data_IF_548961252004
#
_entry.id   IF_548961252004
#
_cell.length_a   1.000
_cell.length_b   1.000
_cell.length_c   1.000
_cell.angle_alpha   90.00
_cell.angle_beta   90.00
_cell.angle_gamma   90.00
#
_symmetry.space_group_name_H-M   'P 1'
#
loop_
_entity.id
_entity.type
_entity.pdbx_description
1 polymer ?
#
# COMPACT_ATOMS: atom_id res chain seq x y z
N UNK A 1 -20.49 -48.46 8.55
CA UNK A 1 -19.61 -47.27 9.59
C UNK A 1 -18.66 -47.68 8.73
N UNK A 2 -18.21 -45.79 7.84
CA UNK A 2 -17.27 -45.84 6.99
C UNK A 2 -16.21 -44.94 7.97
N UNK A 3 -14.75 -45.60 7.81
CA UNK A 3 -13.73 -45.29 8.73
C UNK A 3 -13.28 -43.67 7.88
N UNK A 4 -13.90 -43.09 9.03
CA UNK A 4 -12.96 -41.34 8.91
C UNK A 4 -11.40 -41.34 9.14
N UNK A 5 -10.88 -41.10 7.58
CA UNK A 5 -9.64 -40.80 7.64
C UNK A 5 -8.97 -39.38 8.65
N UNK A 6 -8.87 -39.77 9.47
CA UNK A 6 -7.85 -38.50 10.21
C UNK A 6 -6.95 -37.61 9.17
N UNK A 7 -7.17 -37.07 8.52
CA UNK A 7 -6.09 -36.57 7.91
C UNK A 7 -5.30 -35.44 9.16
N UNK A 8 -4.37 -36.26 8.98
CA UNK A 8 -2.87 -35.40 9.59
C UNK A 8 -2.66 -33.89 8.58
N UNK A 9 -3.37 -33.10 9.90
CA UNK A 9 -2.65 -31.43 8.91
C UNK A 9 -1.34 -31.24 8.61
N UNK A 10 -0.78 -31.17 7.38
CA UNK A 10 0.78 -31.12 7.74
C UNK A 10 0.53 -29.45 7.99
N UNK A 11 1.37 -29.14 9.35
CA UNK A 11 1.42 -27.88 9.01
C UNK A 11 2.08 -27.11 8.23
N UNK A 12 1.89 -25.52 7.81
CA UNK A 12 2.19 -25.19 6.69
C UNK A 12 3.83 -24.48 7.38
N UNK A 13 5.26 -25.12 6.92
CA UNK A 13 6.22 -24.46 6.88
C UNK A 13 7.02 -24.18 5.62
N UNK A 14 7.78 -23.04 5.66
CA UNK A 14 8.57 -22.54 4.37
C UNK A 14 8.72 -23.37 3.70
N UNK A 15 9.08 -25.09 3.89
CA UNK A 15 9.64 -26.42 3.12
C UNK A 15 8.23 -26.29 2.26
N UNK A 16 7.06 -27.17 3.54
CA UNK A 16 6.18 -27.33 2.79
C UNK A 16 5.61 -26.76 1.40
N UNK A 17 5.58 -25.16 2.07
CA UNK A 17 4.68 -24.51 0.83
C UNK A 17 5.87 -24.44 -0.05
N UNK A 18 7.24 -24.40 0.02
CA UNK A 18 7.76 -24.41 -1.42
C UNK A 18 7.92 -25.69 -2.50
N UNK A 19 7.25 -26.76 -1.77
CA UNK A 19 6.98 -27.84 -2.65
C UNK A 19 5.53 -28.03 -3.26
N UNK A 20 4.38 -27.55 -2.49
CA UNK A 20 3.13 -27.02 -2.45
C UNK A 20 3.41 -25.99 -4.07
N UNK A 21 4.08 -24.98 -4.17
CA UNK A 21 4.34 -23.97 -5.14
C UNK A 21 5.01 -24.45 -5.83
N UNK A 22 6.16 -25.58 -6.04
CA UNK A 22 6.41 -26.28 -7.05
C UNK A 22 5.69 -27.02 -7.90
N UNK A 23 4.97 -28.05 -7.20
CA UNK A 23 3.55 -28.77 -7.20
C UNK A 23 2.83 -27.82 -8.01
N UNK A 24 2.13 -26.48 -7.70
CA UNK A 24 1.42 -26.24 -8.32
C UNK A 24 2.22 -25.49 -9.82
N UNK A 25 3.56 -24.93 -9.86
CA UNK A 25 3.81 -24.31 -11.35
C UNK A 25 4.31 -25.74 -11.98
N UNK A 26 4.41 -26.85 -11.80
CA UNK A 26 4.52 -27.87 -12.86
C UNK A 26 3.19 -27.86 -13.67
N UNK A 27 2.17 -26.94 -13.11
CA UNK A 27 0.75 -27.20 -14.30
C UNK A 27 1.20 -26.46 -15.37
N UNK A 28 2.11 -25.39 -15.24
CA UNK A 28 2.25 -24.34 -16.06
C UNK A 28 3.35 -24.78 -17.34
N UNK A 29 3.71 -24.17 -18.66
CA UNK A 29 5.04 -24.66 -19.52
C UNK A 29 6.13 -24.31 -18.63
N UNK A 30 7.39 -25.16 -19.10
CA UNK A 30 8.48 -24.68 -18.70
C UNK A 30 8.97 -23.20 -18.48
N UNK A 31 8.77 -23.25 -20.15
CA UNK A 31 9.17 -21.31 -20.50
C UNK A 31 8.14 -20.53 -20.13
N UNK A 32 7.32 -20.70 -19.04
CA UNK A 32 6.29 -19.50 -18.02
C UNK A 32 6.98 -19.76 -16.79
N UNK A 33 7.78 -20.18 -16.85
CA UNK A 33 7.77 -20.56 -14.78
C UNK A 33 8.86 -19.19 -14.14
N UNK A 34 9.34 -17.85 -15.39
CA UNK A 34 9.87 -16.89 -14.95
C UNK A 34 8.71 -16.26 -14.63
N UNK A 35 7.28 -16.19 -14.96
CA UNK A 35 6.43 -15.41 -14.04
C UNK A 35 5.28 -16.24 -12.95
N UNK A 36 5.72 -16.73 -12.49
CA UNK A 36 4.73 -17.44 -11.36
C UNK A 36 5.27 -17.41 -10.26
N UNK A 37 5.03 -16.23 -9.50
CA UNK A 37 5.57 -16.59 -8.14
C UNK A 37 4.59 -16.87 -6.82
N UNK A 38 4.78 -16.77 -5.64
CA UNK A 38 3.97 -17.34 -4.68
C UNK A 38 4.25 -16.65 -3.28
N UNK A 39 3.51 -16.13 -2.76
CA UNK A 39 3.42 -15.66 -1.13
C UNK A 39 2.55 -16.30 -0.56
N UNK A 40 3.32 -16.41 0.72
CA UNK A 40 2.93 -16.97 2.09
C UNK A 40 2.49 -16.27 2.45
N UNK A 41 2.25 -16.85 3.58
CA UNK A 41 0.85 -16.39 4.81
C UNK A 41 1.67 -17.12 5.98
N UNK A 42 2.40 -18.52 5.66
CA UNK A 42 2.59 -19.31 6.96
C UNK A 42 3.45 -18.52 8.19
N UNK A 43 4.35 -17.89 7.89
CA UNK A 43 5.16 -16.86 8.41
C UNK A 43 4.07 -15.69 9.91
N UNK A 44 2.71 -16.05 9.37
CA UNK A 44 1.81 -15.33 10.27
C UNK A 44 1.05 -16.33 10.92
N UNK A 45 0.94 -15.90 12.59
CA UNK A 45 0.14 -16.99 13.27
C UNK A 45 -0.67 -17.09 12.70
N UNK A 46 -1.69 -18.55 13.12
CA UNK A 46 -3.02 -18.92 11.99
C UNK A 46 -4.04 -17.97 12.26
N UNK A 47 -4.49 -17.64 13.20
CA UNK A 47 -5.35 -16.68 13.64
C UNK A 47 -5.39 -15.11 12.62
N UNK A 48 -4.13 -15.09 11.56
CA UNK A 48 -3.99 -14.08 11.69
C UNK A 48 -3.60 -14.17 10.13
N UNK A 49 -3.53 -15.34 9.06
CA UNK A 49 -3.22 -15.37 8.04
C UNK A 49 -4.31 -14.87 7.30
N UNK A 50 -5.35 -15.04 7.42
CA UNK A 50 -6.72 -14.82 6.72
C UNK A 50 -6.42 -13.11 6.15
N UNK A 51 -6.55 -12.38 7.53
CA UNK A 51 -6.29 -10.83 7.21
C UNK A 51 -4.64 -10.64 7.02
N UNK A 52 -3.85 -11.54 6.77
CA UNK A 52 -2.65 -11.00 5.69
C UNK A 52 -2.96 -11.09 4.38
N UNK A 53 -3.75 -12.50 4.26
CA UNK A 53 -4.32 -12.27 2.93
C UNK A 53 -4.99 -11.64 2.39
N UNK A 54 -5.67 -10.80 3.16
CA UNK A 54 -6.62 -9.90 2.56
C UNK A 54 -5.86 -8.10 2.53
N UNK A 55 -4.98 -8.04 2.91
CA UNK A 55 -3.90 -7.12 3.04
C UNK A 55 -3.06 -7.36 1.42
N UNK A 56 -2.08 -7.85 1.58
CA UNK A 56 -1.61 -8.88 0.46
C UNK A 56 -2.55 -8.86 -1.25
N UNK A 57 -3.77 -9.14 -0.98
CA UNK A 57 -4.95 -8.74 -2.19
C UNK A 57 -5.20 -7.62 -2.67
N UNK A 58 -5.29 -6.66 -1.55
CA UNK A 58 -5.31 -5.44 -1.88
C UNK A 58 -4.34 -4.39 -2.08
N UNK A 59 -3.47 -5.11 -1.74
CA UNK A 59 -1.68 -3.96 -2.30
C UNK A 59 -1.38 -4.32 -3.64
N UNK A 60 -1.54 -5.86 -3.84
CA UNK A 60 -0.56 -7.09 -4.87
C UNK A 60 -2.04 -5.96 -5.75
N UNK A 61 -3.30 -5.57 -5.78
CA UNK A 61 -4.47 -5.49 -7.09
C UNK A 61 -4.02 -3.91 -7.17
N UNK A 62 -4.03 -3.08 -5.97
CA UNK A 62 -3.68 -1.58 -6.26
C UNK A 62 -2.38 -1.58 -6.50
N UNK A 63 -1.16 -2.13 -6.92
CA UNK A 63 0.26 -2.10 -7.68
C UNK A 63 -0.01 -2.48 -8.47
N UNK A 64 -0.81 -2.69 -9.94
CA UNK A 64 -1.04 -3.15 -10.27
C UNK A 64 -2.13 -2.60 -11.91
N UNK A 65 -1.45 -2.01 -12.96
CA UNK A 65 -2.53 -1.48 -13.95
C UNK A 65 -3.27 -2.37 -14.58
N UNK A 66 -3.62 -3.99 -14.59
CA UNK A 66 -4.39 -4.64 -15.08
C UNK A 66 -5.50 -4.23 -14.51
N UNK A 67 -6.63 -4.32 -15.76
CA UNK A 67 -8.01 -3.50 -15.35
C UNK A 67 -8.86 -4.67 -14.85
N UNK A 68 -8.34 -6.52 -14.95
CA UNK A 68 -9.15 -7.33 -15.21
C UNK A 68 -9.01 -7.85 -13.43
N UNK A 69 -10.26 -7.75 -12.33
CA UNK A 69 -9.73 -8.14 -10.95
C UNK A 69 -9.16 -9.78 -10.85
N UNK A 70 -9.54 -10.21 -11.98
CA UNK A 70 -9.08 -12.07 -11.84
C UNK A 70 -7.82 -12.34 -12.33
N UNK A 71 -6.81 -11.12 -12.71
CA UNK A 71 -5.77 -11.30 -13.17
C UNK A 71 -5.00 -10.46 -12.13
N UNK A 72 -5.51 -9.31 -11.97
CA UNK A 72 -5.01 -8.72 -10.50
C UNK A 72 -4.50 -9.17 -9.08
N UNK A 73 -5.68 -10.22 -8.86
CA UNK A 73 -5.71 -11.03 -7.20
C UNK A 73 -5.00 -11.59 -7.12
N UNK A 74 -4.27 -12.29 -6.19
CA UNK A 74 -3.44 -13.25 -5.74
C UNK A 74 -4.56 -14.62 -5.30
N UNK A 75 -4.65 -15.63 -5.80
CA UNK A 75 -4.91 -16.16 -6.38
C UNK A 75 -4.53 -17.98 -4.98
N UNK A 76 -5.83 -18.65 -4.03
CA UNK A 76 -4.64 -19.09 -3.13
C UNK A 76 -4.81 -20.48 -4.14
N UNK A 77 -3.37 -21.22 -3.82
CA UNK A 77 -2.98 -22.06 -3.72
C UNK A 77 -3.49 -23.49 -2.73
N UNK A 78 -3.27 -22.69 -1.74
CA UNK A 78 -3.13 -23.70 -0.40
C UNK A 78 -4.00 -22.50 0.22
N UNK A 79 -4.36 -22.34 1.94
CA UNK A 79 -5.15 -21.16 2.57
C UNK A 79 -3.49 -20.84 2.96
N UNK A 80 -2.71 -20.72 3.13
CA UNK A 80 -1.77 -20.12 3.54
C UNK A 80 -0.76 -19.65 1.82
N UNK A 81 -0.84 -20.54 0.89
CA UNK A 81 0.13 -20.07 -0.27
C UNK A 81 -0.95 -18.98 -1.12
N UNK A 82 -0.25 -18.23 -1.60
CA UNK A 82 -1.12 -17.54 -2.45
C UNK A 82 -0.46 -17.54 -3.99
N UNK A 83 -0.62 -17.79 -5.52
CA UNK A 83 -0.15 -17.52 -6.59
C UNK A 83 -0.41 -16.23 -7.19
N UNK A 84 0.45 -15.76 -8.09
CA UNK A 84 0.73 -14.49 -8.76
C UNK A 84 1.24 -15.33 -10.43
N UNK A 85 0.59 -14.28 -11.36
CA UNK A 85 1.14 -14.37 -12.55
C UNK A 85 1.97 -12.92 -12.91
N UNK A 86 3.20 -12.81 -12.74
CA UNK A 86 3.26 -11.16 -13.65
C UNK A 86 3.01 -10.60 -14.69
N UNK A 87 2.62 -11.58 -15.60
CA UNK A 87 2.18 -10.69 -16.99
C UNK A 87 0.50 -10.24 -16.43
N UNK A 88 0.43 -11.33 -15.61
CA UNK A 88 -1.03 -11.32 -15.52
C UNK A 88 -1.54 -9.75 -14.60
N UNK A 89 -0.35 -9.27 -13.99
CA UNK A 89 -0.43 -7.94 -12.91
C UNK A 89 0.39 -7.01 -13.71
N UNK A 90 0.76 -7.57 -15.04
CA UNK A 90 1.52 -6.67 -15.63
C UNK A 90 2.87 -5.76 -15.01
N UNK A 91 3.55 -6.88 -14.07
CA UNK A 91 4.58 -6.42 -13.60
C UNK A 91 6.08 -6.39 -14.38
N UNK A 92 6.75 -6.03 -15.06
CA UNK A 92 8.00 -6.46 -15.48
C UNK A 92 8.86 -7.28 -14.45
N UNK A 93 9.18 -8.58 -15.33
CA UNK A 93 9.75 -9.57 -14.30
C UNK A 93 11.37 -9.00 -13.97
N UNK A 94 12.12 -8.21 -14.43
CA UNK A 94 13.37 -7.62 -14.14
C UNK A 94 13.28 -6.38 -12.98
N UNK A 95 12.41 -5.74 -13.18
CA UNK A 95 11.77 -4.70 -11.81
C UNK A 95 11.44 -5.52 -10.82
N UNK A 96 10.69 -6.85 -10.40
CA UNK A 96 10.02 -7.98 -9.49
C UNK A 96 11.59 -8.19 -8.90
N UNK A 97 12.74 -8.79 -9.90
CA UNK A 97 14.47 -9.28 -9.73
C UNK A 97 14.48 -8.02 -8.39
N UNK A 98 14.78 -6.72 -9.32
CA UNK A 98 14.99 -6.00 -8.54
C UNK A 98 14.50 -5.51 -7.01
N UNK A 99 13.13 -6.12 -7.19
CA UNK A 99 12.29 -5.77 -5.69
C UNK A 99 12.93 -6.96 -4.83
N UNK A 100 12.87 -8.17 -5.44
CA UNK A 100 13.25 -9.19 -4.61
C UNK A 100 14.71 -9.21 -4.16
N UNK A 101 15.73 -8.18 -4.58
CA UNK A 101 17.49 -8.18 -4.40
C UNK A 101 17.32 -7.80 -2.65
N UNK A 102 16.27 -7.64 -2.16
CA UNK A 102 16.48 -7.27 -1.03
C UNK A 102 15.44 -8.09 0.39
N UNK A 103 14.87 -8.92 -0.50
CA UNK A 103 14.31 -10.31 0.48
C UNK A 103 15.46 -10.83 1.35
N UNK A 104 15.31 -10.38 2.74
CA UNK A 104 16.18 -11.00 3.49
C UNK A 104 15.73 -12.87 3.68
N UNK A 105 14.52 -13.53 3.58
CA UNK A 105 14.18 -14.91 3.90
C UNK A 105 14.82 -15.70 3.20
N UNK A 106 15.51 -15.33 2.39
CA UNK A 106 15.97 -16.85 0.59
C UNK A 106 17.49 -16.70 0.67
N UNK A 107 18.19 -17.04 0.45
CA UNK A 107 20.08 -17.27 -0.36
C UNK A 107 19.89 -17.32 -1.49
N UNK A 108 18.56 -17.97 -2.14
CA UNK A 108 18.46 -17.57 -3.94
C UNK A 108 17.92 -16.11 -3.80
N UNK A 109 18.73 -15.65 -4.94
CA UNK A 109 18.66 -14.24 -6.10
C UNK A 109 17.30 -14.34 -6.34
N UNK A 110 16.72 -15.28 -6.30
CA UNK A 110 15.13 -15.33 -7.23
C UNK A 110 14.10 -16.49 -6.35
N UNK A 111 13.72 -16.22 -5.58
CA UNK A 111 13.12 -17.25 -4.19
C UNK A 111 11.82 -17.22 -5.05
N UNK A 112 10.97 -18.73 -5.04
CA UNK A 112 10.09 -19.26 -5.81
C UNK A 112 8.51 -18.59 -5.00
N UNK A 113 9.08 -18.52 -3.72
CA UNK A 113 8.02 -18.17 -2.59
C UNK A 113 8.65 -16.95 -1.58
N UNK A 114 7.94 -16.05 -1.32
CA UNK A 114 8.32 -14.66 -1.08
C UNK A 114 6.83 -14.87 -0.37
N UNK A 115 7.22 -14.21 1.26
CA UNK A 115 6.52 -14.01 2.28
C UNK A 115 5.63 -12.49 2.21
N UNK A 116 4.47 -13.08 2.40
CA UNK A 116 3.31 -11.98 2.05
C UNK A 116 3.55 -10.74 2.75
N UNK A 117 3.84 -11.00 3.87
CA UNK A 117 3.81 -9.89 4.54
C UNK A 117 4.79 -8.75 4.71
N UNK A 118 6.01 -9.22 4.13
CA UNK A 118 7.19 -8.37 3.84
C UNK A 118 7.01 -7.62 2.48
N UNK A 119 6.34 -8.45 1.57
CA UNK A 119 5.92 -7.44 -0.09
C UNK A 119 5.27 -6.41 0.58
N UNK A 120 3.79 -6.50 1.52
CA UNK A 120 3.21 -5.88 2.24
C UNK A 120 3.38 -4.72 2.00
N UNK A 121 4.65 -4.57 2.66
CA UNK A 121 5.48 -3.71 3.79
C UNK A 121 6.19 -2.80 2.28
N UNK A 122 6.94 -3.43 1.24
CA UNK A 122 8.00 -3.16 0.08
C UNK A 122 6.72 -2.29 -0.56
N UNK A 123 5.74 -2.77 -0.84
CA UNK A 123 4.30 -2.07 -1.73
C UNK A 123 3.39 -1.01 -0.46
N UNK A 124 3.94 -0.76 0.50
CA UNK A 124 3.20 -0.02 1.41
C UNK A 124 3.70 1.22 2.13
N UNK A 125 5.38 1.30 2.17
CA UNK A 125 6.34 2.27 2.68
C UNK A 125 7.46 2.13 1.67
N UNK A 126 7.16 3.59 0.91
CA UNK A 126 8.20 3.74 -0.13
C UNK A 126 9.59 4.29 0.79
N UNK A 127 9.58 4.42 2.23
CA UNK A 127 10.61 5.24 2.41
C UNK A 127 12.01 3.35 2.78
N UNK A 128 11.30 2.18 2.10
CA UNK A 128 12.08 0.95 2.41
C UNK A 128 12.15 0.83 1.08
N UNK A 129 11.94 1.64 0.20
CA UNK A 129 12.30 1.28 -1.35
C UNK A 129 11.56 1.80 -2.43
N UNK A 130 11.53 1.37 -3.49
CA UNK A 130 10.87 2.35 -4.61
C UNK A 130 9.81 1.07 -5.17
N UNK A 131 9.37 -0.16 -4.67
CA UNK A 131 8.94 -1.08 -5.07
C UNK A 131 7.21 -0.76 -5.68
N UNK A 132 6.78 -0.18 -4.91
CA UNK A 132 5.26 0.44 -4.92
C UNK A 132 5.06 0.73 -6.36
N UNK A 133 5.95 2.14 -6.58
CA UNK A 133 6.32 2.53 -7.96
C UNK A 133 6.71 1.93 -9.07
N UNK A 134 7.94 1.11 -9.01
CA UNK A 134 8.43 0.49 -9.64
C UNK A 134 7.43 -0.68 -10.35
N UNK A 135 7.00 -1.65 -9.57
CA UNK A 135 6.02 -2.22 -10.05
C UNK A 135 4.50 -1.95 -10.73
N UNK A 136 4.16 -0.75 -10.15
CA UNK A 136 3.08 0.04 -10.67
C UNK A 136 3.31 0.85 -12.37
N UNK A 137 4.62 0.70 -12.29
CA UNK A 137 5.14 1.87 -13.69
C UNK A 137 6.17 1.36 -14.56
N UNK A 138 6.91 0.70 -13.97
CA UNK A 138 8.04 -0.24 -14.56
C UNK A 138 9.45 1.08 -14.53
N UNK A 139 10.93 0.23 -14.07
CA UNK A 139 11.85 0.92 -13.66
C UNK A 139 12.53 2.17 -14.56
N UNK A 140 12.58 1.61 -15.48
CA UNK A 140 12.88 2.85 -16.43
C UNK A 140 12.09 4.01 -16.46
N UNK A 141 10.81 3.93 -16.04
CA UNK A 141 9.73 5.60 -15.68
C UNK A 141 9.47 5.59 -14.42
N UNK A 142 10.06 5.44 -13.43
CA UNK A 142 9.99 6.01 -12.26
C UNK A 142 9.46 7.18 -12.09
N UNK A 143 8.73 7.95 -12.01
CA UNK A 143 7.82 9.39 -11.69
C UNK A 143 8.52 9.83 -10.91
N UNK A 144 9.18 10.97 -11.20
CA UNK A 144 10.13 11.99 -9.89
C UNK A 144 9.33 13.27 -9.27
N UNK A 145 8.67 13.53 -10.44
CA UNK A 145 7.40 14.80 -10.15
C UNK A 145 6.27 14.35 -10.46
N UNK A 146 5.53 14.87 -9.65
CA UNK A 146 4.08 15.03 -9.56
C UNK A 146 3.86 14.64 -11.13
N UNK A 147 3.96 15.98 -11.55
CA UNK A 147 3.26 16.05 -13.40
C UNK A 147 3.51 14.23 -14.24
N UNK A 148 4.87 14.13 -13.85
CA UNK A 148 5.52 12.90 -14.94
C UNK A 148 4.90 11.89 -13.88
N UNK A 149 4.47 11.69 -12.59
CA UNK A 149 3.09 10.48 -12.24
C UNK A 149 2.06 11.12 -12.75
N UNK A 150 0.89 11.61 -12.90
CA UNK A 150 0.01 12.13 -13.14
C UNK A 150 -0.35 11.43 -15.06
N UNK A 151 0.91 12.24 -15.61
CA UNK A 151 0.70 11.60 -16.98
C UNK A 151 0.98 10.07 -17.63
N UNK A 152 1.89 9.03 -16.61
CA UNK A 152 1.43 8.08 -16.51
C UNK A 152 0.56 7.50 -16.44
N UNK A 153 -0.14 7.97 -15.22
CA UNK A 153 -2.05 7.88 -15.55
C UNK A 153 -3.31 8.46 -15.95
N UNK A 154 -2.69 9.35 -17.02
CA UNK A 154 -3.12 9.93 -18.04
C UNK A 154 -4.48 10.37 -17.32
N UNK A 155 -4.03 11.23 -16.36
CA UNK A 155 -5.08 12.31 -15.75
C UNK A 155 -4.19 13.97 -16.91
N UNK A 156 -5.52 13.98 -17.16
CA UNK A 156 -5.97 15.36 -17.81
C UNK A 156 -5.87 16.26 -17.25
N UNK A 157 -4.99 17.39 -17.66
CA UNK A 157 -4.55 18.73 -16.76
C UNK A 157 -4.61 19.84 -17.70
N UNK A 158 -4.36 19.71 -18.79
CA UNK A 158 -4.69 20.56 -19.80
C UNK A 158 -5.51 21.41 -19.74
N UNK A 159 -5.45 22.81 -19.84
CA UNK A 159 -6.57 24.19 -20.13
C UNK A 159 -6.87 24.07 -21.57
N UNK A 160 -8.50 23.48 -21.29
CA UNK A 160 -8.86 23.48 -23.37
C UNK A 160 -10.08 23.50 -23.16
N UNK A 161 -10.57 23.87 -24.48
CA UNK A 161 -12.38 24.04 -24.54
C UNK A 161 -12.95 22.32 -24.09
N UNK A 162 -13.59 22.32 -23.42
CA UNK A 162 -14.31 21.39 -22.75
C UNK A 162 -13.78 20.31 -21.53
N UNK A 163 -12.56 19.91 -21.00
CA UNK A 163 -12.47 19.75 -19.64
C UNK A 163 -12.31 20.48 -18.77
N UNK A 164 -11.93 21.57 -18.84
CA UNK A 164 -11.79 22.66 -17.46
C UNK A 164 -13.15 22.76 -17.18
N UNK A 165 -14.28 22.29 -17.45
CA UNK A 165 -15.15 22.52 -17.08
C UNK A 165 -15.66 21.42 -16.72
N UNK A 166 -15.33 20.54 -16.81
CA UNK A 166 -15.35 19.26 -15.86
C UNK A 166 -14.32 18.93 -14.35
N UNK A 167 -13.75 20.32 -14.44
CA UNK A 167 -12.61 20.54 -12.81
C UNK A 167 -13.44 21.13 -11.97
N UNK A 168 -13.55 20.71 -10.75
CA UNK A 168 -13.97 21.57 -9.73
C UNK A 168 -13.18 21.43 -9.10
N UNK A 169 -13.61 21.79 -7.12
CA UNK A 169 -12.66 21.51 -6.21
C UNK A 169 -13.23 22.65 -5.37
N UNK A 170 -12.81 23.00 -4.31
CA UNK A 170 -13.19 23.85 -2.99
C UNK A 170 -11.96 23.92 -2.28
N UNK A 171 -11.85 25.25 -1.52
CA UNK A 171 -11.13 25.53 -0.27
C UNK A 171 -11.58 25.04 1.03
N UNK A 172 -11.48 24.02 1.55
CA UNK A 172 -11.77 23.33 2.80
C UNK A 172 -11.05 24.62 4.10
N UNK A 173 -11.65 24.68 5.26
CA UNK A 173 -11.03 25.39 6.26
C UNK A 173 -11.17 24.84 8.25
N UNK A 174 -11.21 23.69 7.91
CA UNK A 174 -11.22 22.80 8.85
C UNK A 174 -10.72 21.48 8.54
N UNK A 175 -9.52 21.04 7.86
CA UNK A 175 -9.20 20.22 7.34
C UNK A 175 -8.46 19.11 8.66
N UNK A 176 -8.96 18.06 8.53
CA UNK A 176 -8.95 17.09 9.85
C UNK A 176 -7.24 16.71 9.49
N UNK A 177 -6.28 16.71 8.66
CA UNK A 177 -5.31 16.36 8.07
C UNK A 177 -4.17 17.50 8.84
N UNK A 178 -4.33 18.72 7.51
CA UNK A 178 -3.11 19.78 7.85
C UNK A 178 -3.46 20.60 9.11
N UNK A 179 -1.81 20.82 9.30
CA UNK A 179 -2.02 21.61 10.53
C UNK A 179 -2.39 23.02 10.57
N UNK A 180 -2.15 23.65 9.45
CA UNK A 180 -3.04 24.59 8.68
C UNK A 180 -4.29 24.31 8.42
N UNK A 181 -5.75 24.78 8.98
CA UNK A 181 -6.27 24.25 8.57
C UNK A 181 -7.29 24.30 7.31
N UNK A 182 -6.85 25.68 6.37
CA UNK A 182 -6.83 25.70 4.88
C UNK A 182 -5.93 24.96 4.07
N UNK A 183 -7.26 24.17 2.89
CA UNK A 183 -6.74 23.28 2.09
C UNK A 183 -7.47 23.17 0.87
N UNK A 184 -6.84 23.45 0.02
CA UNK A 184 -6.96 23.67 -1.41
C UNK A 184 -7.04 21.98 -1.83
N UNK A 185 -8.67 21.66 -2.45
CA UNK A 185 -9.00 20.25 -2.69
C UNK A 185 -9.34 20.47 -4.21
N UNK A 186 -8.81 19.75 -5.22
CA UNK A 186 -9.27 19.75 -7.08
C UNK A 186 -9.29 18.29 -7.47
N UNK A 187 -10.39 18.35 -8.14
CA UNK A 187 -10.80 17.16 -8.79
C UNK A 187 -10.15 17.64 -10.39
N UNK A 188 -9.44 15.97 -11.09
CA UNK A 188 -9.81 16.18 -12.44
C UNK A 188 -10.00 14.73 -13.16
N UNK A 189 -10.63 15.25 -14.48
CA UNK A 189 -11.44 14.09 -15.14
C UNK A 189 -10.20 12.90 -15.45
N UNK A 190 -10.52 11.55 -15.32
CA UNK A 190 -10.11 11.19 -15.76
C UNK A 190 -10.58 9.57 -17.34
N UNK A 191 -10.32 9.39 -17.59
CA UNK A 191 -10.92 8.22 -19.14
C UNK A 191 -11.81 7.55 -18.16
N UNK A 192 -11.06 7.05 -16.75
CA UNK A 192 -12.34 5.50 -16.27
C UNK A 192 -12.14 5.62 -14.61
N UNK A 193 -12.09 6.93 -14.17
CA UNK A 193 -12.11 6.68 -12.94
C UNK A 193 -11.94 8.31 -12.14
N UNK A 194 -11.00 9.05 -11.42
CA UNK A 194 -10.93 10.26 -10.73
C UNK A 194 -9.17 10.37 -10.29
N UNK A 195 -8.88 11.67 -10.14
CA UNK A 195 -8.12 12.27 -9.75
C UNK A 195 -8.56 13.12 -8.98
N UNK A 196 -8.21 12.96 -7.68
CA UNK A 196 -8.07 14.15 -6.42
C UNK A 196 -6.58 14.43 -5.78
N UNK A 197 -6.70 15.72 -5.91
CA UNK A 197 -5.08 16.81 -5.62
C UNK A 197 -5.67 17.00 -4.36
N UNK A 198 -4.45 17.78 -3.63
CA UNK A 198 -4.92 18.41 -2.68
C UNK A 198 -3.78 19.68 -2.48
N UNK A 199 -3.31 20.58 -1.60
CA UNK A 199 -2.81 21.31 -1.65
C UNK A 199 -2.45 21.84 -0.51
N UNK A 200 -1.40 21.71 0.79
CA UNK A 200 -1.46 22.22 1.91
C UNK A 200 -0.46 23.46 2.11
N UNK A 201 -0.62 24.22 3.30
CA UNK A 201 0.59 25.49 3.22
C UNK A 201 0.75 24.74 5.06
N UNK A 202 2.30 25.73 5.38
CA UNK A 202 2.56 25.81 6.37
C UNK A 202 1.94 27.07 7.22
N UNK A 203 1.75 27.86 6.67
CA UNK A 203 1.21 29.10 7.10
C UNK A 203 0.57 29.98 6.25
N UNK A 204 -1.12 29.82 6.55
CA UNK A 204 -1.91 30.88 5.83
C UNK A 204 -1.71 32.56 5.80
N UNK A 205 -1.30 32.96 5.02
CA UNK A 205 -0.73 34.42 5.12
C UNK A 205 -0.86 34.90 3.26
N UNK A 206 -0.57 36.41 3.06
CA UNK A 206 -0.66 37.03 1.50
C UNK A 206 0.41 35.89 0.70
N UNK A 207 -0.47 35.61 -0.25
CA UNK A 207 0.35 34.58 -1.51
C UNK A 207 0.50 33.11 -1.06
N UNK A 208 0.00 33.03 -0.11
CA UNK A 208 -0.15 31.44 0.29
C UNK A 208 -1.52 31.19 0.59
N UNK A 209 -2.52 31.91 1.10
CA UNK A 209 -3.63 31.78 1.14
C UNK A 209 -4.43 31.35 0.16
N UNK A 210 -5.32 30.68 -0.22
CA UNK A 210 -5.91 29.92 -1.10
C UNK A 210 -7.17 30.80 -1.64
N UNK A 211 -7.55 31.64 -0.54
CA UNK A 211 -8.79 32.20 -0.33
C UNK A 211 -8.53 33.33 -0.95
N UNK A 212 -7.44 34.14 -0.88
CA UNK A 212 -6.79 35.78 -1.58
C UNK A 212 -6.02 35.02 -2.94
N UNK A 213 -6.37 33.47 -3.39
CA UNK A 213 -5.82 33.12 -4.58
C UNK A 213 -6.67 31.91 -5.17
N UNK A 214 -8.05 32.02 -5.46
CA UNK A 214 -8.93 30.92 -5.62
C UNK A 214 -9.28 30.63 -7.04
N UNK A 215 -8.34 30.92 -7.74
CA UNK A 215 -7.66 30.49 -8.83
C UNK A 215 -6.61 29.09 -8.84
N UNK A 216 -6.00 29.34 -7.69
CA UNK A 216 -4.93 27.76 -7.49
C UNK A 216 -3.37 28.72 -8.20
N UNK A 217 -3.52 29.81 -7.54
CA UNK A 217 -2.36 30.74 -7.88
C UNK A 217 -1.37 30.60 -6.77
N UNK A 218 -1.45 29.98 -5.51
CA UNK A 218 -0.70 30.57 -4.45
C UNK A 218 0.18 29.87 -4.21
N UNK A 219 1.42 29.82 -3.32
CA UNK A 219 2.62 29.31 -3.04
C UNK A 219 2.02 27.88 -2.07
N UNK A 220 2.43 26.82 -2.16
CA UNK A 220 1.93 25.71 -1.10
C UNK A 220 2.96 24.88 -0.90
N UNK A 221 3.13 23.91 0.28
CA UNK A 221 4.66 23.42 0.88
C UNK A 221 4.16 21.92 0.32
N UNK A 222 2.93 21.26 0.39
CA UNK A 222 2.61 19.56 -0.24
C UNK A 222 1.51 19.61 -0.72
N UNK A 223 1.73 18.39 -1.46
CA UNK A 223 0.40 17.71 -1.87
C UNK A 223 0.15 16.61 -2.06
N UNK A 224 -1.26 15.92 -1.80
CA UNK A 224 -1.63 14.93 -2.08
C UNK A 224 -2.20 14.43 -3.11
N UNK A 225 -2.19 13.14 -4.09
CA UNK A 225 -2.69 12.91 -4.77
C UNK A 225 -3.33 11.30 -4.77
N UNK A 226 -4.31 11.57 -5.40
CA UNK A 226 -4.88 10.18 -5.22
C UNK A 226 -6.09 10.09 -6.87
N UNK A 227 -5.29 8.63 -7.42
CA UNK A 227 -5.93 8.55 -8.42
C UNK A 227 -6.50 6.88 -8.39
N UNK A 228 -7.77 6.62 -9.19
CA UNK A 228 -8.71 5.33 -9.35
C UNK A 228 -8.31 4.75 -10.75
N UNK A 229 -7.96 4.13 -10.45
CA UNK A 229 -7.05 3.14 -11.48
C UNK A 229 -8.49 2.04 -11.92
N UNK A 230 -8.84 1.93 -13.21
CA UNK A 230 -10.37 1.48 -13.11
C UNK A 230 -10.32 0.10 -13.20
N UNK A 231 -11.26 -1.05 -12.61
CA UNK A 231 -11.27 -2.41 -12.72
C UNK A 231 -12.39 -2.61 -12.81
N UNK A 232 -11.99 -4.20 -13.83
CA UNK A 232 -13.61 -4.69 -13.83
C UNK A 232 -13.55 -6.44 -13.68
N UNK A 233 -14.29 -6.57 -12.84
CA UNK A 233 -14.74 -7.94 -12.46
C UNK A 233 -15.61 -8.86 -13.65
N UNK A 234 -14.98 -9.76 -14.35
CA UNK A 234 -15.52 -10.31 -15.39
C UNK A 234 -16.43 -11.30 -15.11
N UNK A 235 -16.63 -11.77 -13.80
CA UNK A 235 -17.46 -12.63 -13.37
C UNK A 235 -18.82 -12.24 -12.85
N UNK A 236 -18.69 -10.95 -12.42
CA UNK A 236 -20.24 -10.09 -11.96
C UNK A 236 -20.72 -9.03 -13.00
N UNK A 237 -19.21 -8.45 -13.91
CA UNK A 237 -19.66 -7.26 -14.96
C UNK A 237 -19.60 -5.70 -13.44
N UNK A 238 -19.10 -6.17 -12.55
CA UNK A 238 -19.03 -4.89 -11.75
C UNK A 238 -17.54 -4.18 -12.75
N UNK A 239 -17.66 -2.85 -12.22
CA UNK A 239 -16.94 -1.71 -12.58
C UNK A 239 -16.77 -0.76 -11.11
N UNK A 240 -15.20 -0.13 -11.18
CA UNK A 240 -15.16 0.44 -10.12
C UNK A 240 -13.30 0.73 -10.40
N UNK A 241 -13.05 1.01 -8.87
CA UNK A 241 -11.51 1.70 -8.63
C UNK A 241 -10.95 1.30 -8.36
N UNK A 242 -9.87 0.94 -8.16
CA UNK A 242 -8.73 0.84 -6.89
C UNK A 242 -7.95 2.31 -6.90
N UNK A 243 -7.11 2.65 -5.62
CA UNK A 243 -7.13 3.59 -5.81
C UNK A 243 -4.88 3.51 -5.21
N UNK A 244 -4.55 4.73 -6.00
CA UNK A 244 -3.12 4.69 -5.96
C UNK A 244 -2.80 5.92 -5.83
N UNK A 245 -1.97 5.95 -4.47
CA UNK A 245 -1.21 7.83 -4.09
C UNK A 245 0.55 7.98 -4.45
N UNK A 246 -0.07 9.73 -4.09
CA UNK A 246 1.39 10.13 -4.72
C UNK A 246 1.48 11.25 -3.11
N UNK A 247 2.72 11.52 -2.96
CA UNK A 247 2.74 12.70 -1.75
C UNK A 247 3.88 13.74 -2.69
N UNK A 248 3.78 14.98 -3.35
CA UNK A 248 5.04 15.77 -3.82
C UNK A 248 5.15 17.14 -2.74
N UNK A 249 5.82 16.95 -2.91
CA UNK A 249 6.19 18.86 -1.97
C UNK A 249 5.57 20.03 -3.03
N UNK A 250 5.84 21.26 -2.21
CA UNK A 250 5.35 22.47 -2.83
C UNK A 250 6.29 22.75 -4.26
N UNK A 251 7.63 21.58 -4.95
CA UNK A 251 8.01 22.15 -5.99
C UNK A 251 7.55 21.10 -7.17
N UNK A 252 6.63 20.26 -6.46
CA UNK A 252 5.84 19.23 -7.38
C UNK A 252 7.00 17.69 -7.13
N UNK A 253 7.75 17.80 -6.61
CA UNK A 253 9.04 16.62 -6.36
C UNK A 253 8.33 15.71 -5.95
N UNK A 254 7.91 14.63 -6.27
CA UNK A 254 7.55 13.32 -5.40
C UNK A 254 8.33 12.88 -4.07
N UNK A 255 7.84 12.84 -2.90
CA UNK A 255 8.25 12.44 -1.60
C UNK A 255 7.92 11.26 -1.12
N UNK A 256 8.16 10.11 -0.60
CA UNK A 256 8.31 9.03 0.37
C UNK A 256 7.10 9.56 1.42
N UNK A 257 7.69 10.77 2.19
CA UNK A 257 6.87 10.88 3.59
C UNK A 257 6.91 12.70 3.33
N UNK A 258 5.37 13.12 3.81
CA UNK A 258 4.77 14.16 4.29
C UNK A 258 5.97 14.81 5.64
N UNK A 259 6.13 16.63 5.57
CA UNK A 259 6.57 16.77 7.15
C UNK A 259 5.55 16.70 8.22
N UNK A 260 5.73 16.62 9.55
CA UNK A 260 4.66 16.46 10.32
C UNK A 260 4.40 17.59 10.62
N UNK A 261 5.24 18.95 10.56
CA UNK A 261 4.68 20.21 10.39
C UNK A 261 3.62 20.88 9.74
N UNK A 262 3.55 20.25 8.84
CA UNK A 262 2.73 20.13 7.19
C UNK A 262 1.23 19.31 7.85
N UNK A 263 1.57 18.42 7.57
CA UNK A 263 0.53 17.11 7.52
C UNK A 263 0.52 16.14 8.89
N UNK A 264 -0.66 15.80 9.45
CA UNK A 264 0.25 14.22 10.33
C UNK A 264 -1.19 13.37 10.30
N UNK A 265 -0.52 12.21 10.22
CA UNK A 265 -1.46 10.77 9.84
C UNK A 265 -1.69 10.70 11.59
N UNK A 266 -3.29 10.82 11.70
CA UNK A 266 -3.57 9.91 12.82
C UNK A 266 -4.52 8.93 12.98
N UNK A 267 -3.81 8.36 11.77
CA UNK A 267 -4.12 6.37 12.13
C UNK A 267 -2.85 5.89 12.18
N UNK A 268 -1.64 7.01 12.18
CA UNK A 268 -0.63 5.84 13.01
C UNK A 268 0.19 5.02 12.08
N UNK A 269 0.22 4.94 10.76
CA UNK A 269 0.91 3.87 10.00
C UNK A 269 2.16 3.67 10.40
N UNK A 270 2.85 2.37 10.67
CA UNK A 270 3.67 2.18 11.56
C UNK A 270 4.23 2.90 12.69
N UNK A 271 3.01 3.18 13.44
CA UNK A 271 2.84 4.03 14.95
C UNK A 271 3.86 5.35 14.56
N UNK A 272 3.72 5.76 13.69
CA UNK A 272 4.65 7.12 13.32
C UNK A 272 3.78 8.09 12.94
N UNK A 273 3.95 9.32 13.40
CA UNK A 273 2.92 10.60 13.01
C UNK A 273 3.16 11.50 11.44
N UNK A 274 4.56 10.58 10.94
CA UNK A 274 4.39 11.29 9.37
C UNK A 274 3.88 10.16 8.25
N UNK A 275 2.93 11.11 7.41
CA UNK A 275 2.34 10.28 6.68
C UNK A 275 3.44 9.95 5.42
N UNK A 276 3.30 8.61 5.33
CA UNK A 276 3.77 7.76 4.14
C UNK A 276 3.45 6.74 3.73
N UNK A 277 3.92 7.46 1.63
CA UNK A 277 3.07 7.11 0.60
C UNK A 277 3.95 5.59 0.40
N UNK A 278 2.67 4.56 0.11
CA UNK A 278 1.10 5.03 0.10
C UNK A 278 0.45 4.30 1.31
N UNK A 279 1.14 4.20 2.51
CA UNK A 279 0.79 2.78 3.51
C UNK A 279 -0.48 4.11 4.19
N UNK A 280 0.18 4.84 4.75
CA UNK A 280 -0.83 6.34 5.27
C UNK A 280 -2.14 6.18 4.97
N UNK A 281 -1.98 6.40 3.36
CA UNK A 281 -2.77 6.98 2.05
C UNK A 281 -4.49 5.90 2.56
N UNK A 282 -3.38 4.55 2.04
CA UNK A 282 -4.34 3.47 2.23
C UNK A 282 -4.91 3.26 3.78
N UNK A 283 -4.74 3.62 4.82
CA UNK A 283 -5.18 3.81 6.20
C UNK A 283 -6.30 4.89 6.25
N UNK A 284 -5.52 5.98 6.20
CA UNK A 284 -6.58 7.34 6.00
C UNK A 284 -7.55 6.99 4.89
N UNK A 285 -7.59 6.25 3.96
CA UNK A 285 -8.92 6.19 3.10
C UNK A 285 -9.54 4.91 2.88
N UNK A 286 -9.94 3.84 3.97
CA UNK A 286 -10.06 3.20 4.33
C UNK A 286 -11.49 2.61 4.22
N UNK A 287 -12.50 3.75 3.49
CA UNK A 287 -13.60 3.92 2.95
C UNK A 287 -14.03 4.57 1.13
N UNK A 288 -12.49 4.89 0.81
CA UNK A 288 -12.46 5.48 -0.05
C UNK A 288 -12.16 7.13 0.29
N UNK A 289 -12.08 8.00 -0.93
CA UNK A 289 -12.07 9.74 -0.37
C UNK A 289 -12.92 10.10 0.73
N UNK A 290 -12.35 11.13 1.21
CA UNK A 290 -12.26 11.48 2.45
C UNK A 290 -13.17 12.70 2.07
N UNK A 291 -14.49 13.12 2.80
CA UNK A 291 -15.51 14.14 2.58
C UNK A 291 -14.88 15.54 3.19
N UNK A 292 -14.77 16.47 2.74
CA UNK A 292 -14.47 17.87 2.93
C UNK A 292 -15.26 18.08 4.40
N UNK A 293 -14.86 18.39 5.39
CA UNK A 293 -15.84 19.46 6.41
C UNK A 293 -16.18 20.68 6.10
N UNK A 294 -15.97 21.39 5.41
CA UNK A 294 -16.27 23.24 4.85
C UNK A 294 -15.88 23.30 3.45
N UNK A 295 -16.39 24.34 3.10
CA UNK A 295 -16.17 24.99 1.96
C UNK A 295 -16.41 26.62 2.01
N UNK A 296 -14.91 27.09 2.52
CA UNK A 296 -14.64 28.30 2.95
C UNK A 296 -15.12 29.23 1.48
N UNK A 297 -14.66 28.84 0.71
CA UNK A 297 -15.01 30.09 -0.29
C UNK A 297 -16.58 30.65 -0.48
N UNK A 298 -17.11 29.32 -0.34
CA UNK A 298 -18.70 29.50 -0.43
C UNK A 298 -19.22 30.20 1.04
N UNK A 299 -18.83 30.03 1.71
CA UNK A 299 -19.15 30.46 3.27
C UNK A 299 -19.00 32.41 3.17
N UNK A 300 -17.50 32.63 2.40
CA UNK A 300 -17.33 33.80 2.62
C UNK A 300 -18.36 34.35 1.53
N UNK A 301 -19.05 34.19 0.38
CA UNK A 301 -19.96 34.80 -0.48
C UNK A 301 -20.86 34.78 0.28
N UNK A 302 -22.01 33.59 1.05
CA UNK A 302 -22.87 34.00 1.66
C UNK A 302 -23.09 34.64 2.65
N UNK A 303 -21.62 35.03 3.28
CA UNK A 303 -21.61 36.32 4.16
C UNK A 303 -21.73 37.55 3.62
N UNK A 304 -21.83 38.01 2.22
CA UNK A 304 -21.74 39.17 1.60
C UNK A 304 -20.32 39.56 1.53
N UNK A 305 -19.16 38.97 1.53
CA UNK A 305 -17.98 39.28 0.90
C UNK A 305 -18.01 39.38 -0.63
N UNK A 306 -17.77 40.61 -0.76
CA UNK A 306 -17.12 41.03 -1.91
C UNK A 306 -16.06 40.10 -2.77
N UNK A 307 -16.35 39.17 -3.18
CA UNK A 307 -14.30 38.20 -3.95
C UNK A 307 -14.54 39.09 -5.08
N UNK A 308 -14.84 39.88 -5.85
CA UNK A 308 -14.89 40.67 -7.34
C UNK A 308 -13.46 41.00 -7.59
N UNK A 309 -13.01 39.39 -8.53
CA UNK A 309 -11.83 40.01 -9.08
C UNK A 309 -11.71 41.01 -10.09
N UNK A 310 -11.63 42.41 -9.20
CA UNK A 310 -11.02 43.52 -10.06
C UNK A 310 -11.76 43.44 -11.45
N UNK A 311 -12.96 43.64 -11.76
CA UNK A 311 -13.47 43.41 -13.17
C UNK A 311 -13.38 42.74 -13.94
N UNK A 312 -12.76 41.44 -13.66
CA UNK A 312 -12.89 40.38 -14.79
C UNK A 312 -13.94 39.49 -14.53
N UNK A 313 -15.25 39.54 -14.95
CA UNK A 313 -16.37 38.28 -14.79
C UNK A 313 -16.27 37.12 -15.58
N UNK A 314 -15.51 37.01 -16.34
CA UNK A 314 -15.38 35.37 -16.80
C UNK A 314 -14.39 34.96 -16.07
N UNK A 315 -12.96 35.50 -15.70
CA UNK A 315 -12.41 34.82 -14.45
C UNK A 315 -12.91 34.31 -13.16
N UNK A 316 -14.00 35.44 -12.71
CA UNK A 316 -15.35 35.43 -11.63
C UNK A 316 -15.74 34.06 -12.21
N UNK A 317 -16.64 34.20 -13.28
CA UNK A 317 -17.32 32.74 -13.46
C UNK A 317 -16.26 31.28 -13.58
N UNK A 318 -15.59 31.70 -13.47
CA UNK A 318 -14.56 30.14 -13.75
C UNK A 318 -14.58 29.59 -12.13
N UNK A 319 -14.06 30.67 -11.86
CA UNK A 319 -13.42 30.45 -9.91
C UNK A 319 -14.88 29.89 -9.24
N UNK A 320 -15.88 30.70 -9.43
CA UNK A 320 -17.65 30.27 -9.11
C UNK A 320 -17.59 28.49 -9.22
N UNK A 321 -17.73 28.16 -10.89
CA UNK A 321 -17.97 26.99 -11.28
C UNK A 321 -17.27 26.04 -10.65
N UNK A 322 -15.59 26.69 -10.77
CA UNK A 322 -14.65 25.47 -10.25
C UNK A 322 -15.10 25.30 -8.24
N UNK A 323 -15.30 26.33 -7.69
CA UNK A 323 -15.87 25.95 -5.83
C UNK A 323 -16.90 26.19 -5.76
N UNK A 324 -18.18 26.45 -6.31
CA UNK A 324 -19.55 26.29 -5.85
C UNK A 324 -20.64 24.99 -6.37
N UNK A 325 -19.90 23.89 -6.90
CA UNK A 325 -19.94 22.54 -7.16
C UNK A 325 -20.16 22.08 -5.90
N UNK A 326 -21.16 20.82 -6.07
CA UNK A 326 -21.44 20.00 -5.04
C UNK A 326 -20.45 18.92 -4.87
N UNK A 327 -19.26 18.97 -4.85
CA UNK A 327 -18.24 18.04 -4.72
C UNK A 327 -19.42 16.59 -3.78
N UNK A 328 -19.90 16.52 -3.18
CA UNK A 328 -20.22 14.87 -2.28
C UNK A 328 -20.35 14.35 -3.36
N UNK A 329 -21.36 14.58 -4.23
CA UNK A 329 -21.91 13.42 -5.07
C UNK A 329 -20.95 12.86 -6.32
N UNK A 330 -19.64 13.56 -6.35
CA UNK A 330 -18.35 12.88 -6.71
C UNK A 330 -17.84 11.98 -6.33
N UNK A 331 -17.71 12.22 -4.82
CA UNK A 331 -17.55 11.26 -3.94
C UNK A 331 -17.61 10.05 -3.44
N UNK A 332 -18.91 10.34 -3.16
CA UNK A 332 -19.84 9.16 -3.48
C UNK A 332 -19.95 8.36 -4.15
N UNK A 333 -19.95 8.63 -5.53
CA UNK A 333 -19.92 7.51 -6.69
C UNK A 333 -18.51 7.40 -6.71
N UNK A 334 -17.67 8.31 -6.39
CA UNK A 334 -16.06 7.25 -6.24
C UNK A 334 -15.97 6.30 -5.49
N UNK A 335 -16.43 6.56 -4.14
CA UNK A 335 -16.30 5.32 -2.70
C UNK A 335 -17.11 4.58 -3.35
N UNK A 336 -18.58 4.14 -3.81
CA UNK A 336 -19.29 3.46 -4.43
C UNK A 336 -18.30 2.48 -5.08
N UNK A 337 -17.85 2.89 -6.45
CA UNK A 337 -17.01 2.49 -6.93
C UNK A 337 -15.77 1.71 -6.45
N UNK A 338 -15.12 2.23 -5.77
CA UNK A 338 -13.75 1.67 -4.65
C UNK A 338 -14.23 0.42 -3.97
N UNK A 339 -15.04 0.97 -3.42
CA UNK A 339 -15.53 -0.07 -1.98
C UNK A 339 -16.33 -1.66 -2.81
N UNK A 340 -17.06 -1.28 -4.12
CA UNK A 340 -17.36 -2.60 -4.80
C UNK A 340 -16.17 -3.48 -5.42
N UNK A 341 -14.79 -2.49 -5.91
CA UNK A 341 -14.05 -3.61 -6.47
C UNK A 341 -13.16 -3.97 -5.14
N UNK A 342 -13.18 -2.58 -3.89
CA UNK A 342 -12.22 -3.67 -3.14
C UNK A 342 -12.83 -5.01 -2.38
N UNK A 343 -13.91 -5.52 -2.42
CA UNK A 343 -14.93 -6.35 -1.84
C UNK A 343 -14.58 -7.29 -3.41
N UNK A 344 -14.45 -7.04 -4.03
CA UNK A 344 -14.13 -7.98 -5.13
C UNK A 344 -12.78 -9.13 -5.50
N UNK A 345 -11.44 -7.73 -4.87
CA UNK A 345 -10.50 -8.15 -4.62
C UNK A 345 -10.08 -9.14 -3.21
N UNK A 346 -11.02 -8.32 -2.82
CA UNK A 346 -10.50 -8.99 -0.84
C UNK A 346 -11.49 -10.15 -0.20
N UNK A 347 -12.85 -10.11 -0.59
CA UNK A 347 -13.99 -10.96 -0.08
C UNK A 347 -14.66 -9.97 1.00
N UNK A 348 -13.60 -8.82 1.20
CA UNK A 348 -14.84 -7.94 2.03
C UNK A 348 -14.53 -6.54 1.82
N UNK A 349 -15.56 -6.14 2.80
CA UNK A 349 -15.64 -4.20 2.88
C UNK A 349 -14.02 -3.84 2.97
N UNK A 350 -14.02 -2.44 2.31
CA UNK A 350 -12.90 -1.62 2.33
C UNK A 350 -12.52 -1.38 3.68
N UNK A 351 -13.48 -1.05 4.46
CA UNK A 351 -13.01 -0.87 5.89
C UNK A 351 -12.56 -2.00 6.70
N UNK A 352 -12.95 -3.33 6.80
CA UNK A 352 -12.22 -4.22 7.26
C UNK A 352 -10.99 -4.85 6.22
N UNK A 353 -10.85 -4.18 4.99
CA UNK A 353 -9.70 -5.03 4.43
C UNK A 353 -8.24 -3.65 4.81
N UNK A 354 -8.96 -2.60 5.19
CA UNK A 354 -7.97 -1.95 5.35
C UNK A 354 -7.07 -1.71 6.90
N UNK A 355 -8.62 -2.42 7.81
CA UNK A 355 -8.35 -2.61 9.09
C UNK A 355 -7.24 -3.90 9.28
N UNK A 356 -7.10 -5.05 7.98
CA UNK A 356 -6.35 -6.43 8.00
C UNK A 356 -5.10 -5.74 7.64
N UNK A 357 -5.41 -4.67 6.58
CA UNK A 357 -3.37 -3.85 6.25
C UNK A 357 -2.94 -3.55 7.50
N UNK A 358 -3.47 -2.54 8.02
CA UNK A 358 -3.18 -1.89 9.18
C UNK A 358 -2.02 -3.26 10.38
N UNK A 359 -3.21 -4.07 10.37
CA UNK A 359 -2.98 -4.92 11.46
C UNK A 359 -1.93 -6.00 10.86
N UNK A 360 -1.63 -6.32 9.60
CA UNK A 360 -0.66 -7.12 9.39
C UNK A 360 0.58 -6.48 9.34
N UNK A 361 0.92 -4.80 8.60
CA UNK A 361 1.65 -3.87 8.84
C UNK A 361 2.32 -3.62 10.27
N UNK A 362 1.30 -3.45 11.68
CA UNK A 362 1.72 -3.41 12.56
C UNK A 362 2.38 -4.71 13.06
N UNK A 363 1.47 -6.21 12.72
CA UNK A 363 2.28 -7.54 13.08
C UNK A 363 3.56 -7.64 12.86
N UNK A 364 3.88 -7.46 11.61
CA UNK A 364 5.14 -7.60 11.04
C UNK A 364 6.38 -6.61 11.88
N UNK A 365 6.15 -5.36 12.03
CA UNK A 365 6.49 -4.37 13.05
C UNK A 365 7.26 -4.68 14.44
N UNK A 366 6.54 -5.52 15.11
CA UNK A 366 6.23 -6.18 15.93
C UNK A 366 7.42 -6.84 16.79
N UNK A 367 7.91 -6.61 17.76
CA UNK A 367 8.91 -7.26 18.24
C UNK A 367 8.37 -8.94 18.72
N UNK A 368 9.93 -9.75 18.12
CA UNK A 368 9.47 -11.64 17.79
C UNK A 368 10.10 -11.98 19.13
N UNK A 369 9.27 -12.89 19.55
CA UNK A 369 9.39 -13.72 20.57
C UNK A 369 9.55 -14.91 19.80
N UNK A 370 9.94 -16.18 20.70
CA UNK A 370 10.73 -17.34 20.24
C UNK A 370 9.56 -18.09 19.59
N UNK A 371 8.82 -17.78 19.65
CA UNK A 371 7.22 -18.53 18.54
C UNK A 371 7.29 -18.02 17.38
N UNK A 372 7.19 -17.22 17.12
CA UNK A 372 7.08 -16.30 16.15
C UNK A 372 8.53 -16.72 15.24
N UNK A 373 9.62 -16.40 16.04
CA UNK A 373 11.17 -16.83 14.95
C UNK A 373 11.12 -18.38 14.71
N UNK A 374 10.63 -19.06 15.72
CA UNK A 374 10.32 -20.18 14.62
C UNK A 374 9.54 -20.82 14.18
N UNK A 375 8.58 -20.06 14.29
CA UNK A 375 7.53 -20.07 12.86
C UNK A 375 8.22 -19.47 11.62
N UNK A 376 8.85 -18.28 11.46
CA UNK A 376 9.68 -18.13 10.57
C UNK A 376 10.83 -18.77 9.59
N UNK A 377 11.13 -19.37 11.00
CA UNK A 377 11.82 -20.34 10.44
C UNK A 377 11.80 -22.37 10.08
N UNK A 378 10.27 -22.25 9.90
CA UNK A 378 9.57 -23.18 9.97
C UNK A 378 9.94 -24.66 11.19
N UNK A 379 9.70 -23.74 12.30
CA UNK A 379 10.63 -25.31 13.58
C UNK A 379 9.31 -25.19 14.06
N UNK A 380 9.23 -26.07 15.41
CA UNK A 380 8.64 -25.88 16.54
C UNK A 380 9.40 -25.33 17.79
N UNK A 381 8.72 -24.54 18.35
CA UNK A 381 9.32 -23.21 19.30
C UNK A 381 10.64 -24.38 20.44
N UNK A 382 10.30 -25.36 20.51
CA UNK A 382 11.23 -26.92 21.51
C UNK A 382 12.09 -26.85 20.32
N UNK A 383 12.68 -27.10 19.44
CA UNK A 383 13.70 -26.92 18.59
C UNK A 383 14.28 -26.50 18.44
N UNK A 384 13.73 -24.83 17.89
CA UNK A 384 14.91 -23.50 18.30
C UNK A 384 15.02 -23.58 19.02
N UNK A 385 14.54 -23.54 20.53
CA UNK A 385 15.25 -22.86 21.55
C UNK A 385 16.55 -23.86 21.72
N UNK A 386 16.44 -25.39 21.74
CA UNK A 386 17.30 -26.19 21.52
C UNK A 386 18.52 -26.00 20.74
N UNK A 387 18.00 -25.67 18.75
CA UNK A 387 19.59 -25.47 18.51
C UNK A 387 19.84 -23.98 19.01
N UNK A 388 19.16 -23.20 19.82
CA UNK A 388 19.94 -22.08 20.32
C UNK A 388 20.61 -22.58 21.31
N UNK A 389 20.32 -23.65 22.02
CA UNK A 389 21.21 -23.86 23.44
C UNK A 389 22.24 -24.36 22.96
N UNK A 390 22.48 -25.48 21.86
CA UNK A 390 23.45 -26.54 20.92
C UNK A 390 24.42 -25.26 20.41
N UNK A 391 23.98 -24.06 19.73
CA UNK A 391 24.61 -23.05 19.23
C UNK A 391 25.79 -22.43 20.16
N UNK A 392 25.04 -22.22 21.55
CA UNK A 392 25.94 -21.86 22.58
C UNK A 392 26.97 -22.82 23.43
N UNK A 393 27.09 -23.87 22.68
CA UNK A 393 27.83 -25.18 23.52
C UNK A 393 29.29 -25.01 22.08
N UNK A 394 28.40 -25.06 21.22
CA UNK A 394 29.70 -24.89 20.08
C UNK A 394 30.48 -23.45 20.43
N UNK A 395 31.73 -23.19 19.81
CA UNK A 395 32.82 -21.99 20.13
C UNK A 395 32.03 -20.99 19.72
N UNK A 396 31.08 -20.88 18.58
CA UNK A 396 30.51 -19.80 17.70
C UNK A 396 29.45 -19.28 18.73
N UNK A 397 29.77 -17.81 18.79
CA UNK A 397 28.48 -17.06 19.78
C UNK A 397 27.62 -16.37 18.62
N UNK A 398 26.56 -16.47 18.89
CA UNK A 398 25.19 -16.30 18.77
C UNK A 398 25.34 -14.80 19.27
N UNK A 399 24.59 -13.92 18.18
CA UNK A 399 24.20 -12.45 18.95
C UNK A 399 23.17 -12.84 20.35
N UNK A 400 23.75 -11.83 20.79
CA UNK A 400 22.74 -11.80 22.06
C UNK A 400 21.67 -11.61 22.10
N UNK A 401 20.87 -10.98 21.33
CA UNK A 401 19.26 -11.15 21.00
C UNK A 401 18.90 -12.50 20.26
N UNK A 402 19.36 -13.26 19.62
CA UNK A 402 18.81 -14.36 19.17
C UNK A 402 19.10 -15.37 20.48
N UNK A 403 19.82 -15.55 21.67
CA UNK A 403 20.74 -16.07 22.51
C UNK A 403 19.50 -15.73 23.59
N UNK A 404 18.58 -14.78 23.74
CA UNK A 404 18.07 -14.16 24.52
C UNK A 404 16.24 -14.66 24.35
N UNK A 405 16.44 -15.09 23.23
CA UNK A 405 15.09 -15.47 22.79
C UNK A 405 15.13 -16.85 23.89
N UNK A 406 15.77 -17.85 23.76
CA UNK A 406 15.90 -19.17 24.75
C UNK A 406 15.14 -18.62 26.24
N UNK A 407 15.48 -17.44 26.37
CA UNK A 407 15.26 -16.72 27.92
C UNK A 407 13.88 -16.39 28.21
N UNK A 408 13.06 -15.93 26.92
CA UNK A 408 11.61 -15.47 26.99
C UNK A 408 12.01 -13.58 26.22
N UNK A 409 13.44 -13.14 25.93
CA UNK A 409 13.14 -11.80 25.51
C UNK A 409 12.39 -12.04 24.01
N UNK A 410 12.53 -10.40 23.23
CA UNK A 410 12.20 -10.64 21.74
C UNK A 410 13.09 -10.00 21.46
N UNK A 411 12.96 -10.22 19.95
CA UNK A 411 14.27 -9.64 19.20
C UNK A 411 13.33 -8.26 18.06
N UNK A 412 13.84 -7.25 17.74
CA UNK A 412 13.34 -6.74 16.48
C UNK A 412 13.32 -6.51 15.28
N UNK A 413 12.44 -6.59 14.56
CA UNK A 413 12.32 -7.08 13.15
C UNK A 413 13.38 -6.93 12.51
N UNK A 414 13.99 -5.82 12.49
CA UNK A 414 15.48 -5.40 11.41
C UNK A 414 16.59 -6.32 12.10
N UNK A 415 16.45 -6.53 13.06
CA UNK A 415 17.80 -7.78 14.30
C UNK A 415 17.67 -8.89 13.70
N UNK A 416 16.03 -9.18 13.46
CA UNK A 416 15.88 -10.79 13.41
C UNK A 416 16.46 -10.67 11.81
N UNK A 417 16.13 -10.00 11.21
CA UNK A 417 15.74 -10.02 9.11
C UNK A 417 17.67 -10.16 9.12
N UNK A 418 18.65 -9.44 10.06
CA UNK A 418 20.08 -9.51 9.99
C UNK A 418 20.75 -10.41 10.41
N UNK A 419 19.66 -11.46 10.96
CA UNK A 419 20.42 -12.70 11.54
C UNK A 419 19.78 -13.66 11.29
N UNK A 420 19.09 -13.68 10.04
CA UNK A 420 18.08 -15.12 9.82
C UNK A 420 18.69 -15.80 9.22
N UNK A 421 19.69 -15.98 8.27
CA UNK A 421 20.39 -16.41 7.71
C UNK A 421 21.48 -17.53 8.84
N UNK A 422 21.94 -16.93 10.11
CA UNK A 422 22.56 -17.63 10.67
C UNK A 422 21.74 -17.98 11.73
N UNK A 423 20.57 -17.81 11.94
CA UNK A 423 19.75 -18.81 12.96
C UNK A 423 19.20 -19.88 12.21
N UNK A 424 18.60 -20.25 10.59
CA UNK A 424 18.89 -20.80 9.91
C UNK A 424 19.84 -21.83 9.79
N UNK A 425 20.91 -21.25 9.75
CA UNK A 425 22.48 -22.31 9.68
C UNK A 425 22.35 -23.28 11.20
N UNK A 426 21.99 -22.81 12.35
CA UNK A 426 22.40 -22.86 13.51
C UNK A 426 20.88 -24.38 13.42
N UNK A 427 19.79 -23.80 13.56
CA UNK A 427 18.75 -24.60 13.25
C UNK A 427 19.10 -25.74 12.26
N UNK A 428 19.65 -25.67 11.56
CA UNK A 428 19.69 -26.58 10.28
C UNK A 428 20.79 -27.75 11.39
N UNK A 429 21.63 -27.59 11.81
CA UNK A 429 22.94 -27.95 12.37
C UNK A 429 22.71 -28.69 13.71
N UNK A 430 21.24 -28.08 14.65
CA UNK A 430 20.27 -28.77 14.89
C UNK A 430 20.04 -30.37 14.61
N UNK A 431 19.46 -29.99 13.60
CA UNK A 431 18.66 -31.24 12.79
C UNK A 431 19.83 -31.90 12.71
N UNK A 432 20.75 -32.04 12.21
CA UNK A 432 22.24 -32.87 11.64
C UNK A 432 22.25 -33.75 12.23
N UNK A 433 22.31 -33.46 13.98
CA UNK A 433 22.92 -34.33 15.19
C UNK A 433 21.89 -35.08 15.32
N UNK A 434 21.13 -35.17 15.06
CA UNK A 434 19.77 -36.36 15.36
C UNK A 434 19.94 -37.42 14.05
#
# INVERSE_FOLDING_TARGET
>A
MLPIAMLLAVAATPATEAEAALAHRRQFPPEEWGYHYYLSCAAAAPEHQADLAVAVKLMVASSSLQPIVERCTPQHVTPTLLHIDLRDLQWNPGDWKQVLADYPYSDAQLPLVVRADWLLLQLSDQTEGDAYFRLLFGGDRLPKQRDDWLDLLKVSRERGEGFDALRFGLIESESGVAKQPARWMENHPTLGGYAWGTRDVLEVRRGTDPLENPDGGFRHDGEEWIVGIPKVDIASGDRGTLQVYALANGAGRLVEEAPVDLVEDSTLFRRQRAVRNPGSCVQCHAAGLNAPSTNDFRQLIADGVDVVFLGDKAKQDQIEAFHLGRVERSLERANEDFQAIVRRVTGVDSAAASKAFKAAVNRHDAPLDLAATARELGAAPDDWKRAIGYASTQTSTLPARVAGLAHGRTITRSAWEDTYHEARQRLHAWELRD
#
